data_IF_827136371228
#
_entry.id   IF_827136371228
#
_cell.length_a   1.000
_cell.length_b   1.000
_cell.length_c   1.000
_cell.angle_alpha   90.00
_cell.angle_beta   90.00
_cell.angle_gamma   90.00
#
_symmetry.space_group_name_H-M   'P 1'
#
loop_
_entity.id
_entity.type
_entity.pdbx_description
1 polymer ?
#
# COMPACT_ATOMS: atom_id res chain seq x y z
N UNK A 1 34.70 -1.49 -12.43
CA UNK A 1 33.70 -1.72 -10.58
C UNK A 1 32.29 -0.73 -11.18
N UNK A 2 31.88 0.03 -11.68
CA UNK A 2 30.03 0.43 -12.41
C UNK A 2 29.78 -0.79 -12.31
N UNK A 3 29.97 -1.47 -13.33
CA UNK A 3 29.10 -3.15 -13.97
C UNK A 3 29.19 -3.73 -12.65
N UNK A 4 30.04 -4.12 -12.07
CA UNK A 4 29.75 -4.95 -11.28
C UNK A 4 28.71 -4.56 -9.65
N UNK A 5 28.88 -3.09 -9.66
CA UNK A 5 27.96 -2.71 -8.20
C UNK A 5 26.42 -3.06 -9.33
N UNK A 6 26.37 -2.37 -10.56
CA UNK A 6 25.16 -2.57 -11.08
C UNK A 6 24.48 -3.75 -11.38
N UNK A 7 25.43 -4.22 -11.30
CA UNK A 7 24.64 -6.07 -10.82
C UNK A 7 24.76 -6.68 -9.75
N UNK A 8 24.85 -5.97 -8.70
CA UNK A 8 24.91 -6.36 -7.25
C UNK A 8 23.67 -5.71 -7.12
N UNK A 9 23.31 -4.33 -7.30
CA UNK A 9 21.74 -3.99 -7.65
C UNK A 9 20.89 -4.52 -8.35
N UNK A 10 21.14 -5.25 -9.45
CA UNK A 10 20.11 -5.61 -10.57
C UNK A 10 19.91 -7.58 -9.56
N UNK A 11 20.96 -7.85 -8.53
CA UNK A 11 20.44 -9.24 -8.28
C UNK A 11 19.28 -8.84 -6.74
N UNK A 12 19.77 -7.85 -6.36
CA UNK A 12 18.78 -6.92 -5.08
C UNK A 12 17.24 -6.81 -5.64
N UNK A 13 17.11 -6.06 -6.61
CA UNK A 13 15.99 -5.97 -7.67
C UNK A 13 15.13 -7.49 -7.63
N UNK A 14 16.01 -8.25 -8.12
CA UNK A 14 15.38 -9.85 -8.77
C UNK A 14 14.65 -10.17 -7.38
N UNK A 15 15.55 -9.79 -5.89
CA UNK A 15 14.90 -10.07 -4.55
C UNK A 15 13.90 -9.67 -4.24
N UNK A 16 13.52 -8.55 -4.92
CA UNK A 16 12.18 -7.77 -4.67
C UNK A 16 11.24 -8.43 -5.59
N UNK A 17 11.57 -8.71 -6.74
CA UNK A 17 10.83 -9.29 -7.53
C UNK A 17 10.00 -10.65 -6.83
N UNK A 18 10.93 -11.52 -6.28
CA UNK A 18 10.46 -12.58 -5.69
C UNK A 18 9.72 -12.44 -4.28
N UNK A 19 10.08 -11.26 -3.42
CA UNK A 19 9.10 -10.61 -2.55
C UNK A 19 7.84 -10.25 -2.49
N UNK A 20 7.49 -9.58 -4.09
CA UNK A 20 6.53 -9.54 -4.40
C UNK A 20 5.36 -10.75 -5.26
N UNK A 21 6.58 -11.47 -5.87
CA UNK A 21 5.32 -12.51 -5.99
C UNK A 21 5.32 -13.75 -4.81
N UNK A 22 5.54 -13.34 -3.51
CA UNK A 22 5.33 -14.03 -2.21
C UNK A 22 4.62 -13.24 -1.32
N UNK A 23 3.76 -12.00 -2.01
CA UNK A 23 2.57 -11.37 -1.64
C UNK A 23 1.17 -12.67 -1.21
N UNK A 24 0.33 -12.45 -0.23
CA UNK A 24 -0.07 -13.24 0.06
C UNK A 24 -1.54 -12.87 -1.09
N UNK A 25 -1.66 -11.94 -1.67
CA UNK A 25 -3.13 -11.92 -2.55
C UNK A 25 -2.44 -12.79 -3.82
N UNK A 26 -1.34 -12.65 -4.69
CA UNK A 26 -0.59 -13.73 -5.58
C UNK A 26 -1.09 -15.29 -5.21
N UNK A 27 -0.48 -15.47 -3.92
CA UNK A 27 -1.20 -16.91 -3.36
C UNK A 27 -2.42 -17.53 -3.69
N UNK A 28 -3.58 -16.56 -3.68
CA UNK A 28 -5.16 -16.51 -3.58
C UNK A 28 -5.51 -16.11 -4.98
N UNK A 29 -5.04 -15.40 -5.96
CA UNK A 29 -5.32 -14.12 -7.31
C UNK A 29 -6.32 -15.32 -8.18
N UNK A 30 -5.78 -16.69 -8.21
CA UNK A 30 -7.05 -17.03 -8.77
C UNK A 30 -8.06 -17.80 -8.15
N UNK A 31 -8.39 -16.82 -6.97
CA UNK A 31 -9.42 -17.65 -6.38
C UNK A 31 -10.28 -16.17 -6.12
N UNK A 32 -9.74 -14.93 -6.84
CA UNK A 32 -10.83 -13.62 -6.62
C UNK A 32 -11.83 -14.51 -7.25
N UNK A 33 -13.36 -13.79 -6.75
CA UNK A 33 -14.29 -13.73 -7.93
C UNK A 33 -14.16 -12.49 -9.21
N UNK A 34 -14.96 -12.47 -10.14
CA UNK A 34 -15.11 -11.40 -11.04
C UNK A 34 -14.78 -10.18 -10.09
N UNK A 35 -15.91 -10.37 -9.65
CA UNK A 35 -16.28 -8.64 -9.29
C UNK A 35 -15.26 -8.52 -8.17
N UNK A 36 -14.52 -9.09 -7.44
CA UNK A 36 -13.44 -8.73 -6.34
C UNK A 36 -12.04 -8.33 -7.64
N UNK A 37 -11.95 -9.21 -8.82
CA UNK A 37 -11.18 -8.63 -9.63
C UNK A 37 -11.05 -7.46 -10.03
N UNK A 38 -12.32 -6.93 -10.81
CA UNK A 38 -12.46 -5.76 -11.26
C UNK A 38 -12.44 -4.87 -9.75
N UNK A 39 -13.29 -4.94 -8.87
CA UNK A 39 -12.43 -4.39 -7.76
C UNK A 39 -11.25 -3.91 -7.50
N UNK A 40 -10.50 -4.79 -8.05
CA UNK A 40 -9.16 -4.70 -7.72
C UNK A 40 -8.19 -3.78 -9.12
N UNK A 41 -8.76 -3.93 -9.83
CA UNK A 41 -8.28 -3.52 -11.26
C UNK A 41 -9.01 -1.68 -11.40
N UNK A 42 -9.87 -1.92 -10.61
CA UNK A 42 -10.41 0.16 -10.04
C UNK A 42 -9.67 0.36 -9.62
N UNK A 43 -8.93 -0.09 -8.65
CA UNK A 43 -7.91 0.43 -7.77
C UNK A 43 -6.92 0.67 -8.02
N UNK A 44 -6.47 -0.13 -8.76
CA UNK A 44 -5.04 0.46 -9.20
C UNK A 44 -5.09 1.06 -10.17
N UNK A 45 -5.85 0.84 -11.07
CA UNK A 45 -6.31 2.20 -12.15
C UNK A 45 -6.22 3.74 -11.84
N UNK A 46 -6.11 3.79 -10.47
CA UNK A 46 -6.16 5.05 -9.63
C UNK A 46 -4.11 5.14 -9.98
N UNK A 47 -3.70 4.25 -9.73
CA UNK A 47 -2.04 4.64 -9.87
C UNK A 47 -1.77 5.07 -11.45
N UNK A 48 -2.41 3.86 -12.41
CA UNK A 48 -2.20 4.39 -13.51
C UNK A 48 -2.36 5.49 -14.09
N UNK A 49 -3.91 5.95 -14.01
CA UNK A 49 -4.02 7.59 -13.92
C UNK A 49 -3.22 8.68 -13.56
N UNK A 50 -2.30 8.28 -12.83
CA UNK A 50 -1.75 9.24 -11.82
C UNK A 50 0.29 9.22 -12.44
N UNK A 51 0.08 7.77 -13.14
CA UNK A 51 1.57 7.89 -13.95
C UNK A 51 1.96 8.82 -14.42
N UNK A 52 1.39 9.20 -15.57
CA UNK A 52 1.94 10.56 -16.28
C UNK A 52 2.04 11.80 -15.42
N UNK A 53 1.51 12.48 -14.44
CA UNK A 53 1.59 13.43 -13.82
C UNK A 53 2.60 13.52 -12.68
N UNK A 54 2.87 11.63 -12.28
CA UNK A 54 3.84 11.43 -11.53
C UNK A 54 5.27 11.52 -11.88
N UNK A 55 5.22 10.81 -13.51
CA UNK A 55 6.59 11.03 -14.26
C UNK A 55 6.87 12.49 -14.14
N UNK A 56 5.74 13.41 -15.00
CA UNK A 56 6.39 14.84 -14.85
C UNK A 56 6.35 15.40 -13.81
N UNK A 57 6.01 15.24 -12.83
CA UNK A 57 6.40 15.94 -11.87
C UNK A 57 7.94 15.35 -10.91
N UNK A 58 8.34 14.06 -11.27
CA UNK A 58 9.73 14.15 -10.86
C UNK A 58 10.61 14.12 -11.67
N UNK A 59 10.38 14.50 -12.71
CA UNK A 59 11.32 15.11 -13.74
C UNK A 59 11.79 16.44 -13.79
N UNK A 60 10.57 17.54 -12.92
CA UNK A 60 10.71 18.65 -12.47
C UNK A 60 12.11 18.79 -11.98
N UNK A 61 12.48 17.91 -11.25
CA UNK A 61 14.09 18.62 -10.26
C UNK A 61 14.84 17.67 -10.48
N UNK A 62 14.86 17.03 -11.67
CA UNK A 62 15.95 16.56 -12.47
C UNK A 62 17.33 16.85 -12.68
N UNK A 63 18.10 17.18 -12.80
CA UNK A 63 19.51 17.67 -13.39
C UNK A 63 19.58 17.14 -14.21
N UNK A 64 20.35 15.92 -14.24
CA UNK A 64 20.98 14.88 -15.35
C UNK A 64 19.68 15.20 -16.73
N UNK A 65 20.23 16.06 -17.82
CA UNK A 65 19.69 15.59 -19.48
C UNK A 65 19.31 14.26 -19.53
N UNK A 66 20.21 13.57 -19.80
CA UNK A 66 20.11 12.09 -20.08
C UNK A 66 18.91 11.45 -19.01
N UNK A 67 18.73 11.24 -17.65
CA UNK A 67 18.23 11.26 -17.43
C UNK A 67 16.55 11.63 -17.39
N UNK A 68 16.39 12.79 -17.98
CA UNK A 68 15.40 13.63 -18.15
C UNK A 68 14.85 13.01 -19.80
N UNK A 69 16.06 12.77 -20.58
CA UNK A 69 15.39 12.57 -21.89
C UNK A 69 14.63 10.55 -21.60
N UNK A 70 15.61 9.67 -20.59
CA UNK A 70 14.60 8.50 -20.44
C UNK A 70 13.24 8.72 -19.98
N UNK A 71 12.77 9.81 -19.14
CA UNK A 71 11.78 9.83 -18.57
C UNK A 71 10.79 10.44 -19.69
N UNK A 72 11.33 11.21 -20.76
CA UNK A 72 10.36 11.58 -21.78
C UNK A 72 10.11 10.71 -22.95
N UNK A 73 11.09 9.77 -23.64
CA UNK A 73 10.32 8.54 -23.74
C UNK A 73 9.86 7.81 -23.57
N UNK A 74 9.61 7.58 -21.90
CA UNK A 74 8.45 6.72 -21.49
C UNK A 74 7.01 7.60 -21.58
N UNK A 75 7.46 9.15 -21.25
CA UNK A 75 6.13 9.99 -21.40
C UNK A 75 5.35 9.76 -22.73
N UNK A 76 6.54 9.71 -23.65
CA UNK A 76 5.80 9.95 -25.51
C UNK A 76 4.90 8.57 -25.69
N UNK A 77 5.34 7.26 -24.98
CA UNK A 77 4.92 6.13 -25.07
C UNK A 77 3.26 6.34 -24.39
N UNK A 78 2.95 6.82 -23.11
CA UNK A 78 2.05 6.58 -22.16
C UNK A 78 0.86 7.82 -22.84
N UNK A 79 1.20 8.47 -23.79
CA UNK A 79 0.24 9.78 -24.38
C UNK A 79 0.70 9.90 -25.67
N UNK A 80 0.37 9.18 -26.57
CA UNK A 80 0.98 9.20 -27.87
C UNK A 80 0.46 10.08 -28.64
N UNK A 81 1.35 10.56 -29.66
CA UNK A 81 0.96 11.67 -30.54
C UNK A 81 -0.54 11.51 -31.55
N UNK A 82 -0.54 10.25 -31.56
CA UNK A 82 -1.63 9.50 -32.57
C UNK A 82 -2.26 8.10 -32.40
N UNK A 83 -3.27 8.23 -32.03
CA UNK A 83 -4.14 5.75 -31.90
C UNK A 83 -5.02 6.42 -30.28
N UNK A 84 -4.71 5.47 -29.62
CA UNK A 84 -5.41 5.34 -28.34
C UNK A 84 -4.44 5.44 -27.33
N UNK A 85 -4.99 6.49 -26.27
CA UNK A 85 -4.19 6.29 -24.81
C UNK A 85 -4.31 5.34 -23.92
N UNK A 86 -2.89 4.93 -23.45
CA UNK A 86 -2.99 3.77 -22.27
C UNK A 86 -4.57 3.94 -21.28
N UNK A 87 -5.45 4.97 -21.48
CA UNK A 87 -6.66 5.08 -20.38
C UNK A 87 -7.20 4.45 -21.31
N UNK A 88 -7.54 4.42 -23.08
CA UNK A 88 -8.85 3.78 -23.71
C UNK A 88 -8.42 2.30 -23.59
N UNK A 89 -7.26 2.20 -23.89
CA UNK A 89 -6.97 0.89 -23.96
C UNK A 89 -7.15 0.13 -22.51
N UNK A 90 -6.93 0.63 -21.40
CA UNK A 90 -7.13 0.19 -20.18
C UNK A 90 -8.73 -0.07 -20.01
N UNK A 91 -9.57 1.21 -20.00
CA UNK A 91 -11.13 1.03 -20.51
C UNK A 91 -11.58 -0.34 -21.69
N UNK A 92 -10.97 -0.37 -22.71
CA UNK A 92 -11.07 -1.26 -23.12
C UNK A 92 -10.96 -2.85 -22.43
N UNK A 93 -9.82 -2.65 -21.65
CA UNK A 93 -9.71 -3.92 -20.82
C UNK A 93 -10.61 -4.20 -20.21
N UNK A 94 -11.25 -3.60 -19.45
CA UNK A 94 -12.13 -3.26 -18.40
C UNK A 94 -13.37 -3.76 -18.61
N UNK A 95 -14.14 -3.40 -19.91
CA UNK A 95 -14.88 -3.60 -20.58
C UNK A 95 -14.48 -4.98 -21.30
N UNK A 96 -13.81 -5.77 -21.58
CA UNK A 96 -13.24 -6.85 -21.89
C UNK A 96 -13.64 -8.03 -20.60
N UNK A 97 -13.35 -7.54 -19.96
CA UNK A 97 -13.73 -7.92 -18.33
C UNK A 97 -14.52 -8.08 -17.82
N UNK A 98 -15.98 -7.29 -18.55
CA UNK A 98 -17.24 -6.85 -17.79
C UNK A 98 -17.05 -6.11 -16.57
N UNK A 99 -16.59 -4.80 -16.56
CA UNK A 99 -17.14 -3.75 -15.82
C UNK A 99 -18.07 -2.90 -16.79
N UNK A 100 -18.49 -2.13 -16.42
CA UNK A 100 -19.18 -1.57 -16.90
C UNK A 100 -18.33 0.20 -17.40
N UNK A 101 -18.57 0.87 -18.05
CA UNK A 101 -17.63 2.66 -18.28
C UNK A 101 -18.21 3.02 -16.92
N UNK A 102 -19.94 2.78 -16.90
CA UNK A 102 -20.35 3.60 -15.60
C UNK A 102 -19.68 3.16 -14.30
N UNK A 103 -19.42 2.11 -14.15
CA UNK A 103 -18.83 1.69 -13.01
C UNK A 103 -16.84 2.31 -13.11
N UNK A 104 -16.73 2.42 -13.87
CA UNK A 104 -14.79 3.13 -13.99
C UNK A 104 -14.71 4.19 -13.89
N UNK A 105 -15.77 4.87 -14.42
CA UNK A 105 -16.27 6.21 -14.21
C UNK A 105 -16.26 6.99 -12.89
N UNK A 106 -17.28 5.87 -12.30
CA UNK A 106 -17.66 6.73 -11.13
C UNK A 106 -17.36 5.77 -9.57
N UNK A 107 -16.42 4.85 -9.46
CA UNK A 107 -15.48 4.81 -8.71
C UNK A 107 -14.80 5.48 -7.86
N UNK A 108 -14.42 5.33 -6.97
CA UNK A 108 -13.81 6.46 -5.83
C UNK A 108 -12.31 5.68 -5.69
N UNK A 109 -11.44 6.41 -5.12
CA UNK A 109 -10.02 5.38 -4.54
C UNK A 109 -10.53 5.14 -3.14
N UNK A 110 -10.47 4.25 -2.70
CA UNK A 110 -9.74 3.67 -1.33
C UNK A 110 -9.00 4.98 -0.69
N UNK A 111 -9.52 4.71 0.71
CA UNK A 111 -7.95 5.46 1.47
C UNK A 111 -7.03 4.80 1.35
N UNK A 112 -6.59 4.01 1.20
CA UNK A 112 -5.68 2.92 0.92
C UNK A 112 -4.78 3.09 -0.28
N UNK A 113 -5.46 3.47 -1.24
CA UNK A 113 -5.22 4.00 -2.88
C UNK A 113 -5.01 5.45 -2.89
N UNK A 114 -5.45 6.49 -2.16
CA UNK A 114 -5.09 7.46 -1.84
C UNK A 114 -3.53 7.60 -1.15
N UNK A 115 -3.74 7.42 -0.12
CA UNK A 115 -2.07 7.17 0.43
C UNK A 115 -1.14 6.81 0.17
N UNK A 116 -1.50 5.40 -0.77
CA UNK A 116 -0.24 4.81 -1.87
C UNK A 116 0.25 5.91 -3.06
N UNK A 117 -0.94 6.62 -3.43
CA UNK A 117 -0.61 7.66 -4.59
C UNK A 117 0.50 9.16 -3.71
N UNK A 118 -0.48 9.23 -2.72
CA UNK A 118 0.75 9.95 -1.40
C UNK A 118 1.79 9.69 -1.55
N UNK A 119 2.21 8.51 -1.10
CA UNK A 119 3.56 8.14 -1.04
C UNK A 119 4.39 8.07 -2.29
N UNK A 120 3.79 7.81 -3.31
CA UNK A 120 4.81 7.57 -4.52
C UNK A 120 5.07 9.21 -4.41
N UNK A 121 4.10 10.10 -4.85
CA UNK A 121 4.65 11.65 -4.85
C UNK A 121 6.08 12.38 -3.48
N UNK A 122 5.56 11.39 -2.47
CA UNK A 122 6.99 11.84 -1.77
C UNK A 122 8.29 11.11 -1.51
N UNK A 123 8.31 9.83 -2.55
CA UNK A 123 9.36 9.52 -3.17
C UNK A 123 9.92 10.21 -4.22
N UNK A 124 9.23 11.01 -5.16
CA UNK A 124 10.24 12.11 -5.93
C UNK A 124 9.87 13.63 -5.44
N UNK A 125 9.40 13.70 -4.26
CA UNK A 125 9.53 15.61 -3.90
C UNK A 125 10.86 15.83 -3.78
N UNK A 126 10.92 17.43 -4.08
CA UNK A 126 12.29 17.97 -4.60
C UNK A 126 12.43 19.03 -2.77
N UNK A 127 13.82 19.39 -2.60
CA UNK A 127 14.82 18.67 -2.95
C UNK A 127 15.09 17.49 -2.15
N UNK A 128 16.08 16.76 -2.69
CA UNK A 128 16.65 15.15 -2.25
C UNK A 128 18.52 15.26 -2.44
N UNK A 129 18.89 14.34 -1.86
CA UNK A 129 20.23 13.77 -1.96
C UNK A 129 20.29 12.86 -2.88
N UNK A 130 21.31 12.93 -3.83
CA UNK A 130 21.20 12.03 -5.18
C UNK A 130 19.98 12.05 -5.94
N UNK A 131 19.12 13.15 -5.77
CA UNK A 131 17.92 12.99 -6.29
C UNK A 131 17.63 12.32 -7.64
N UNK A 132 18.42 12.35 -8.80
CA UNK A 132 18.31 11.88 -10.00
C UNK A 132 18.77 10.22 -9.88
N UNK A 133 19.67 9.75 -8.90
CA UNK A 133 19.85 8.45 -8.91
C UNK A 133 18.69 7.58 -8.36
N UNK A 134 18.11 8.22 -6.93
CA UNK A 134 16.52 7.95 -6.43
C UNK A 134 15.32 8.28 -7.07
N UNK A 135 15.52 9.21 -7.67
CA UNK A 135 14.28 9.30 -8.64
C UNK A 135 14.24 8.36 -9.91
N UNK A 136 15.33 7.92 -10.59
CA UNK A 136 15.56 6.97 -11.49
C UNK A 136 15.03 5.48 -11.29
N UNK A 137 15.83 5.11 -9.93
CA UNK A 137 15.10 3.72 -9.07
C UNK A 137 13.59 3.87 -8.47
N UNK A 138 13.11 4.52 -8.31
CA UNK A 138 12.08 4.75 -8.01
C UNK A 138 10.88 4.54 -9.13
N UNK A 139 11.07 5.58 -10.23
CA UNK A 139 10.51 5.07 -10.84
C UNK A 139 10.70 3.66 -11.87
N UNK A 140 11.83 3.42 -11.89
CA UNK A 140 11.56 1.68 -12.38
C UNK A 140 11.28 0.95 -11.87
N UNK A 141 11.60 0.98 -10.54
CA UNK A 141 10.63 -0.06 -9.01
C UNK A 141 8.88 0.06 -9.55
N UNK A 142 8.36 1.42 -9.13
CA UNK A 142 7.77 1.26 -8.46
C UNK A 142 6.57 1.60 -10.16
N UNK A 143 7.15 2.20 -11.28
CA UNK A 143 6.33 2.24 -12.44
C UNK A 143 6.40 1.31 -13.56
N UNK A 144 7.63 0.83 -13.75
CA UNK A 144 7.64 -0.41 -15.06
C UNK A 144 8.23 -1.88 -13.89
N UNK A 145 9.32 -2.17 -13.45
CA UNK A 145 9.47 -3.08 -12.69
C UNK A 145 8.23 -4.05 -12.09
N UNK A 146 7.83 -3.59 -11.26
CA UNK A 146 6.20 -3.89 -10.47
C UNK A 146 4.88 -4.16 -11.41
N UNK A 147 5.36 -3.24 -12.15
CA UNK A 147 3.55 -2.54 -13.36
C UNK A 147 3.89 -4.29 -14.10
N UNK A 148 5.02 -4.83 -14.56
CA UNK A 148 5.13 -5.91 -15.52
C UNK A 148 4.67 -6.99 -14.70
N UNK A 149 5.24 -7.25 -13.09
CA UNK A 149 4.76 -8.43 -12.11
C UNK A 149 3.19 -8.34 -12.13
N UNK A 150 3.00 -6.96 -11.89
CA UNK A 150 1.41 -6.97 -11.71
C UNK A 150 1.01 -7.74 -12.75
N UNK A 151 1.04 -7.24 -13.90
CA UNK A 151 0.26 -7.32 -14.96
C UNK A 151 0.08 -8.59 -15.59
N UNK A 152 1.32 -9.85 -15.11
CA UNK A 152 1.29 -11.16 -15.48
C UNK A 152 0.41 -11.79 -14.89
N UNK A 153 -0.11 -11.41 -12.94
CA UNK A 153 -0.80 -12.10 -12.97
C UNK A 153 -1.99 -11.72 -13.02
N UNK A 154 -2.47 -10.53 -13.36
CA UNK A 154 -3.81 -10.25 -14.09
C UNK A 154 -4.42 -10.89 -15.79
N UNK A 155 -2.76 -11.05 -16.20
CA UNK A 155 -3.33 -11.92 -17.45
C UNK A 155 -3.36 -13.30 -17.25
N UNK A 156 -2.88 -14.03 -16.32
CA UNK A 156 -3.11 -14.91 -15.93
C UNK A 156 -4.79 -15.36 -15.44
N UNK A 157 -4.62 -14.69 -14.24
CA UNK A 157 -6.60 -14.14 -13.97
C UNK A 157 -7.57 -14.38 -15.80
N UNK A 158 -7.01 -13.29 -16.25
CA UNK A 158 -8.03 -13.24 -17.47
C UNK A 158 -7.88 -14.58 -18.47
N UNK A 159 -6.91 -15.20 -18.55
CA UNK A 159 -6.84 -16.11 -19.46
C UNK A 159 -7.13 -17.69 -18.52
N UNK A 160 -7.02 -17.63 -17.14
CA UNK A 160 -7.18 -19.17 -16.54
C UNK A 160 -8.78 -18.84 -15.70
N UNK A 161 -9.65 -17.69 -15.50
CA UNK A 161 -10.55 -17.34 -14.92
C UNK A 161 -11.65 -17.04 -15.83
N UNK A 162 -11.43 -16.17 -17.09
CA UNK A 162 -12.35 -15.36 -17.76
C UNK A 162 -11.96 -15.99 -19.26
N UNK A 163 -11.80 -16.78 -19.79
CA UNK A 163 -11.51 -17.45 -21.08
C UNK A 163 -10.30 -16.34 -21.85
N UNK A 164 -10.02 -14.91 -21.73
CA UNK A 164 -9.35 -14.27 -22.78
C UNK A 164 -8.33 -14.46 -22.71
N UNK A 165 -7.70 -14.70 -23.80
CA UNK A 165 -6.26 -14.68 -24.53
C UNK A 165 -6.03 -13.59 -24.25
N UNK A 166 -4.09 -13.57 -24.15
CA UNK A 166 -3.42 -12.18 -24.31
C UNK A 166 -3.68 -11.71 -25.05
N UNK A 167 -3.51 -12.06 -26.12
CA UNK A 167 -3.68 -11.00 -27.18
C UNK A 167 -4.74 -10.17 -27.59
N UNK A 168 -6.09 -10.39 -26.38
CA UNK A 168 -7.18 -9.77 -26.73
C UNK A 168 -7.14 -8.50 -25.60
N UNK A 169 -5.86 -8.65 -24.57
CA UNK A 169 -5.46 -7.63 -23.71
C UNK A 169 -5.13 -6.24 -24.56
N UNK A 170 -5.34 -4.87 -24.62
CA UNK A 170 -4.55 -4.22 -25.18
C UNK A 170 -3.88 -3.00 -24.07
N UNK A 171 -3.77 -3.44 -22.73
CA UNK A 171 -3.09 -2.72 -21.95
C UNK A 171 -2.31 -3.49 -21.21
N UNK A 172 -3.13 -4.72 -20.36
CA UNK A 172 -2.35 -5.73 -19.57
C UNK A 172 -1.12 -6.33 -20.32
N UNK A 173 -1.55 -7.09 -21.04
CA UNK A 173 -0.65 -7.56 -22.23
C UNK A 173 0.56 -6.68 -22.60
N UNK A 174 0.54 -6.02 -23.20
CA UNK A 174 1.70 -5.48 -24.28
C UNK A 174 2.56 -4.73 -22.75
N UNK A 175 2.07 -4.24 -21.79
CA UNK A 175 2.94 -3.51 -20.90
C UNK A 175 3.42 -5.12 -20.26
N UNK A 176 3.09 -5.98 -19.48
CA UNK A 176 3.42 -7.05 -19.13
C UNK A 176 4.72 -7.74 -20.22
N UNK A 177 4.32 -7.71 -21.27
CA UNK A 177 5.72 -7.98 -22.37
C UNK A 177 6.66 -7.40 -22.54
N UNK A 178 6.36 -5.75 -22.71
CA UNK A 178 7.22 -5.05 -22.73
C UNK A 178 8.21 -4.24 -21.69
N UNK A 179 7.28 -4.67 -20.69
CA UNK A 179 7.96 -3.88 -19.03
C UNK A 179 9.10 -4.54 -18.34
N UNK A 180 8.79 -6.30 -18.78
CA UNK A 180 9.33 -7.33 -18.15
C UNK A 180 10.95 -7.26 -18.08
N UNK A 181 12.19 -7.23 -17.20
CA UNK A 181 13.28 -7.35 -17.18
C UNK A 181 13.31 -7.82 -18.52
N UNK A 182 14.50 -7.02 -19.08
CA UNK A 182 15.56 -8.42 -20.31
C UNK A 182 14.54 -8.23 -21.49
N UNK A 183 13.72 -7.60 -21.49
CA UNK A 183 12.28 -7.68 -22.79
C UNK A 183 12.90 -6.89 -23.93
N UNK A 184 12.53 -7.06 -25.22
CA UNK A 184 12.92 -6.60 -26.21
C UNK A 184 11.41 -6.56 -27.34
N UNK A 185 11.24 -5.05 -27.18
CA UNK A 185 10.01 -4.55 -28.34
C UNK A 185 10.77 -4.43 -29.75
N UNK A 186 10.54 -4.96 -30.79
CA UNK A 186 11.31 -4.82 -32.03
C UNK A 186 12.60 -4.76 -32.18
N UNK A 187 13.40 -5.22 -31.56
CA UNK A 187 14.71 -5.40 -31.22
C UNK A 187 15.41 -4.38 -30.13
N UNK A 188 14.52 -3.02 -29.87
CA UNK A 188 14.59 -1.81 -28.66
C UNK A 188 14.69 -2.60 -27.59
N UNK A 189 15.19 -2.10 -26.02
CA UNK A 189 15.56 -2.56 -24.66
C UNK A 189 13.48 -2.19 -24.60
N UNK A 190 12.91 -2.87 -23.81
CA UNK A 190 11.88 -2.37 -22.96
C UNK A 190 11.73 -1.36 -22.17
N UNK A 191 10.95 -1.12 -21.82
CA UNK A 191 10.99 0.31 -20.60
C UNK A 191 11.96 0.06 -19.12
N UNK A 192 11.75 -1.06 -18.62
CA UNK A 192 12.13 -1.34 -17.71
C UNK A 192 13.89 -1.21 -18.15
N UNK A 193 14.44 -1.60 -19.08
CA UNK A 193 16.11 -1.96 -19.74
C UNK A 193 16.16 -0.88 -20.25
N UNK A 194 15.16 0.98 -20.35
CA UNK A 194 15.93 2.05 -20.90
C UNK A 194 16.37 2.21 -19.76
N UNK A 195 16.68 2.13 -18.37
CA UNK A 195 17.31 2.93 -17.45
C UNK A 195 18.80 1.86 -16.87
N UNK A 196 18.66 0.85 -17.33
CA UNK A 196 20.26 0.51 -17.38
C UNK A 196 21.18 1.11 -17.40
N UNK A 197 21.93 1.38 -18.66
CA UNK A 197 22.67 2.65 -19.00
C UNK A 197 22.92 3.11 -17.97
N UNK A 198 21.86 3.96 -18.17
CA UNK A 198 21.61 5.11 -16.77
C UNK A 198 22.23 5.03 -15.49
N UNK A 199 21.55 3.48 -15.28
CA UNK A 199 21.98 3.73 -13.33
C UNK A 199 23.02 2.97 -13.25
N UNK A 200 23.72 2.12 -14.71
CA UNK A 200 24.82 1.71 -14.16
C UNK A 200 26.15 2.91 -14.28
N UNK A 201 25.82 4.00 -14.57
CA UNK A 201 26.88 4.74 -14.39
C UNK A 201 26.04 5.97 -13.52
N UNK A 202 25.79 5.66 -12.84
CA UNK A 202 24.68 6.51 -11.54
C UNK A 202 25.57 5.64 -9.83
N UNK A 203 25.41 4.37 -10.56
CA UNK A 203 25.94 3.49 -9.25
C UNK A 203 27.86 3.12 -9.16
N UNK A 204 28.64 4.29 -8.99
CA UNK A 204 29.65 4.38 -9.41
C UNK A 204 30.74 3.75 -8.33
N UNK A 205 29.79 3.66 -6.66
CA UNK A 205 30.95 3.28 -5.85
C UNK A 205 29.60 2.50 -4.70
N UNK A 206 30.08 2.15 -3.80
CA UNK A 206 29.44 1.34 -2.56
C UNK A 206 28.18 2.14 -2.28
N UNK A 207 28.74 3.73 -1.68
CA UNK A 207 27.78 4.55 -0.99
C UNK A 207 26.31 4.94 -2.19
N UNK A 208 26.54 4.70 -3.22
CA UNK A 208 25.47 5.14 -4.97
C UNK A 208 24.93 4.12 -4.27
N UNK A 209 25.23 2.17 -4.39
CA UNK A 209 24.83 1.77 -4.61
C UNK A 209 23.59 1.14 -3.29
N UNK A 210 24.59 1.81 -2.12
CA UNK A 210 23.24 1.81 -1.09
C UNK A 210 22.01 2.83 -1.10
N UNK A 211 22.31 3.81 -1.63
CA UNK A 211 21.04 4.84 -2.02
C UNK A 211 20.17 4.27 -3.02
N UNK A 212 20.97 3.58 -3.76
CA UNK A 212 19.60 2.77 -4.75
C UNK A 212 19.11 1.32 -4.43
N UNK A 213 19.51 0.62 -3.48
CA UNK A 213 19.21 0.09 -2.63
C UNK A 213 17.67 0.61 -1.64
N UNK A 214 18.20 1.60 -0.72
CA UNK A 214 17.24 2.71 -0.18
C UNK A 214 16.11 2.59 -0.69
N UNK A 215 16.50 3.16 -2.06
CA UNK A 215 15.48 3.92 -2.87
C UNK A 215 14.33 2.79 -3.15
N UNK A 216 15.15 1.81 -3.67
CA UNK A 216 14.30 0.73 -4.64
C UNK A 216 13.59 0.03 -3.29
N UNK A 217 14.00 -0.25 -2.22
CA UNK A 217 13.32 -0.77 -1.24
C UNK A 217 11.74 -0.08 -0.91
N UNK A 218 12.45 1.69 -0.52
CA UNK A 218 11.16 2.53 -0.56
C UNK A 218 10.01 2.53 -1.46
N UNK A 219 10.50 1.95 -2.74
CA UNK A 219 9.79 2.15 -4.00
C UNK A 219 8.89 1.11 -3.92
N UNK A 220 9.40 -0.62 -3.55
CA UNK A 220 8.75 -1.36 -3.78
C UNK A 220 7.50 -1.45 -2.58
N UNK A 221 7.98 -0.75 -1.44
CA UNK A 221 6.94 -0.83 -0.03
C UNK A 221 5.81 0.30 -0.58
N UNK A 222 6.34 0.83 -1.39
CA UNK A 222 5.10 1.87 -1.90
C UNK A 222 3.90 1.58 -2.37
N UNK A 223 4.48 0.63 -3.56
CA UNK A 223 4.30 0.25 -4.63
C UNK A 223 3.11 -1.14 -4.37
N UNK A 224 3.54 -1.85 -3.21
CA UNK A 224 3.12 -3.34 -3.12
C UNK A 224 2.11 -3.24 -1.81
N UNK A 225 2.27 -2.14 -1.00
CA UNK A 225 1.30 -1.64 -0.14
C UNK A 225 -0.46 -1.64 -0.80
N UNK A 226 -0.40 -1.51 -1.66
CA UNK A 226 -1.85 -1.75 -2.68
C UNK A 226 -2.86 -2.64 -2.47
N UNK A 227 -1.63 -4.20 -2.37
CA UNK A 227 -1.76 -5.16 -2.34
C UNK A 227 -2.93 -5.84 -1.07
N UNK A 228 -2.60 -5.01 0.03
CA UNK A 228 -2.88 -5.36 1.36
C UNK A 228 -4.44 -5.23 1.41
N UNK A 229 -4.89 -4.17 1.07
CA UNK A 229 -6.20 -3.45 0.94
C UNK A 229 -7.42 -5.21 0.33
N UNK A 230 -6.54 -6.07 -0.47
CA UNK A 230 -6.79 -7.15 -1.32
C UNK A 230 -6.55 -8.26 -0.63
N UNK A 231 -5.61 -8.66 -0.23
CA UNK A 231 -5.52 -9.91 0.90
C UNK A 231 -6.26 -10.30 1.88
N UNK A 232 -6.84 -11.25 2.42
CA UNK A 232 -7.46 -11.69 3.48
C UNK A 232 -6.90 -11.20 4.47
N UNK A 233 -7.73 -9.87 5.31
CA UNK A 233 -7.08 -9.89 6.37
C UNK A 233 -6.81 -10.65 7.22
N UNK A 234 -5.92 -11.24 8.35
CA UNK A 234 -6.25 -12.56 9.03
C UNK A 234 -6.73 -12.35 10.43
N UNK A 235 -8.63 -12.58 9.67
CA UNK A 235 -9.16 -12.44 11.08
C UNK A 235 -8.53 -12.77 12.76
N UNK A 236 -8.02 -14.03 12.22
CA UNK A 236 -6.94 -14.08 13.92
C UNK A 236 -6.41 -12.61 14.37
N UNK A 237 -5.65 -12.09 13.77
CA UNK A 237 -5.21 -10.58 14.38
C UNK A 237 -6.29 -10.15 15.05
N UNK A 238 -7.06 -9.47 14.24
CA UNK A 238 -8.28 -8.84 14.66
C UNK A 238 -9.17 -9.58 15.47
N UNK A 239 -9.47 -10.89 15.96
CA UNK A 239 -10.03 -11.38 16.25
C UNK A 239 -8.91 -12.11 17.47
N UNK A 240 -7.36 -11.61 17.82
CA UNK A 240 -6.69 -11.82 19.17
C UNK A 240 -6.69 -10.57 19.42
N UNK A 241 -6.82 -9.17 19.02
CA UNK A 241 -6.43 -8.01 19.64
C UNK A 241 -8.05 -7.58 20.03
N UNK A 242 -9.09 -7.78 19.00
CA UNK A 242 -10.18 -7.83 20.04
C UNK A 242 -10.79 -8.73 21.35
N UNK A 243 -10.44 -9.84 21.50
CA UNK A 243 -10.20 -11.13 22.36
C UNK A 243 -9.44 -10.05 23.40
N UNK A 244 -7.93 -10.01 23.46
CA UNK A 244 -6.78 -9.63 24.27
C UNK A 244 -7.56 -7.77 24.87
N UNK A 245 -8.00 -7.35 24.13
CA UNK A 245 -8.93 -6.12 24.71
C UNK A 245 -10.31 -6.30 25.79
N UNK A 246 -10.99 -7.15 25.01
CA UNK A 246 -12.43 -7.82 25.79
C UNK A 246 -11.56 -8.71 27.13
N UNK A 247 -10.62 -9.07 26.83
CA UNK A 247 -9.64 -9.65 28.06
C UNK A 247 -9.00 -9.11 28.82
N UNK A 248 -8.51 -8.18 28.65
CA UNK A 248 -8.07 -7.18 29.45
C UNK A 248 -9.27 -6.38 30.29
N UNK A 249 -10.12 -6.14 30.13
CA UNK A 249 -11.27 -5.03 30.20
C UNK A 249 -11.89 -6.10 31.13
N UNK A 250 -12.34 -7.22 30.86
CA UNK A 250 -12.85 -8.52 32.01
C UNK A 250 -11.64 -8.67 33.21
N UNK A 251 -10.92 -8.64 33.05
CA UNK A 251 -9.72 -9.09 34.24
C UNK A 251 -9.57 -7.61 35.39
N UNK A 252 -9.90 -6.21 34.52
CA UNK A 252 -9.74 -4.86 35.30
C UNK A 252 -11.14 -4.49 35.72
N UNK A 253 -12.27 -4.88 35.26
CA UNK A 253 -13.46 -5.07 35.86
C UNK A 253 -14.18 -5.88 36.90
N UNK A 254 -12.94 -7.25 36.79
CA UNK A 254 -13.62 -8.47 37.78
C UNK A 254 -12.51 -8.77 38.54
N UNK A 255 -11.24 -7.47 38.82
CA UNK A 255 -10.41 -7.20 39.95
C UNK A 255 -10.91 -6.50 40.69
N UNK A 256 -11.48 -5.41 39.85
CA UNK A 256 -12.10 -4.20 40.75
C UNK A 256 -13.40 -4.45 41.25
N UNK A 257 -14.47 -4.71 41.04
CA UNK A 257 -15.32 -5.74 41.26
C UNK A 257 -15.20 -6.48 42.98
N UNK A 258 -14.32 -7.29 42.57
CA UNK A 258 -13.29 -8.29 43.34
C UNK A 258 -12.76 -7.54 44.57
N UNK A 259 -11.98 -6.88 44.48
CA UNK A 259 -11.32 -5.73 45.36
C UNK A 259 -12.34 -4.73 46.10
N UNK A 260 -13.13 -4.09 45.49
CA UNK A 260 -14.56 -3.53 45.91
C UNK A 260 -15.20 -3.99 47.02
N UNK A 261 -16.13 -5.31 46.66
CA UNK A 261 -16.36 -6.19 47.60
C UNK A 261 -15.80 -6.41 49.03
N UNK A 262 -14.37 -7.11 48.34
CA UNK A 262 -13.50 -7.12 49.63
C UNK A 262 -12.82 -6.25 50.59
N UNK A 263 -12.94 -5.14 50.06
CA UNK A 263 -11.87 -3.92 50.95
C UNK A 263 -12.20 -2.51 51.27
N UNK A 264 -13.64 -2.54 50.50
CA UNK A 264 -14.39 -1.13 51.08
C UNK A 264 -13.74 0.09 50.58
N UNK A 265 -12.35 0.26 49.86
CA UNK A 265 -11.66 1.46 49.83
C UNK A 265 -12.34 2.18 48.23
N UNK A 266 -11.71 3.66 48.17
CA UNK A 266 -12.19 4.48 47.05
C UNK A 266 -11.27 3.77 45.93
N UNK A 267 -11.92 3.71 44.59
CA UNK A 267 -11.14 3.75 43.60
C UNK A 267 -9.49 3.74 43.27
N UNK A 268 -9.62 5.10 43.99
CA UNK A 268 -7.91 5.54 44.31
C UNK A 268 -6.92 4.74 44.64
N UNK A 269 -7.99 4.44 46.18
CA UNK A 269 -6.98 3.45 46.75
C UNK A 269 -6.56 1.76 46.47
N UNK A 270 -7.54 1.26 45.70
CA UNK A 270 -6.96 0.23 44.91
C UNK A 270 -6.05 0.85 44.17
N UNK A 271 -5.96 2.00 43.02
CA UNK A 271 -4.67 1.78 42.14
C UNK A 271 -3.80 2.67 43.01
N UNK A 272 -3.36 2.75 43.97
CA UNK A 272 -2.06 3.00 44.93
C UNK A 272 -1.94 1.49 45.54
N UNK A 273 -2.34 0.29 45.37
CA UNK A 273 -1.80 -0.81 45.95
C UNK A 273 -0.89 -1.52 44.39
N UNK A 274 -1.72 -1.07 43.11
CA UNK A 274 -1.27 -1.72 41.93
C UNK A 274 0.41 -1.20 41.67
N UNK A 275 1.41 -1.88 41.31
CA UNK A 275 2.35 -2.24 40.71
C UNK A 275 2.17 -0.20 39.89
N UNK A 276 3.96 -0.01 39.67
CA UNK A 276 3.49 0.85 39.07
C UNK A 276 2.99 1.52 37.86
N UNK A 277 3.45 0.16 36.88
CA UNK A 277 2.91 0.14 35.63
C UNK A 277 1.81 -0.22 35.19
N UNK A 278 1.02 -0.88 35.90
CA UNK A 278 -0.06 -1.35 36.38
C UNK A 278 -0.96 -0.26 36.73
N UNK A 279 -0.84 0.51 37.56
CA UNK A 279 -1.50 1.75 37.97
C UNK A 279 -1.15 3.17 36.54
N UNK A 280 -0.17 3.19 36.42
CA UNK A 280 0.21 3.91 34.98
C UNK A 280 -0.63 4.06 33.62
N UNK A 281 -1.02 2.57 33.46
CA UNK A 281 -1.79 1.95 32.44
C UNK A 281 -3.74 2.78 32.88
N UNK A 282 -3.96 2.11 34.10
CA UNK A 282 -5.24 2.21 34.49
C UNK A 282 -5.15 4.21 34.08
N UNK A 283 -4.45 4.86 34.81
CA UNK A 283 -4.73 6.28 34.77
C UNK A 283 -4.76 7.11 33.75
N UNK A 284 -3.50 6.40 32.56
CA UNK A 284 -3.86 6.64 30.92
C UNK A 284 -4.78 5.92 30.44
N UNK A 285 -5.18 5.16 30.21
CA UNK A 285 -7.21 4.45 29.86
C UNK A 285 -8.38 5.62 30.51
N UNK A 286 -8.27 6.06 31.62
CA UNK A 286 -8.97 6.78 32.31
C UNK A 286 -8.67 8.13 31.80
N UNK A 287 -7.83 8.81 31.22
CA UNK A 287 -7.05 9.88 30.47
C UNK A 287 -7.66 9.97 29.41
N UNK A 288 -7.06 8.71 29.00
CA UNK A 288 -7.99 8.84 27.27
C UNK A 288 -9.28 8.64 27.24
N UNK A 289 -9.80 7.97 27.47
CA UNK A 289 -11.35 8.30 28.09
C UNK A 289 -12.08 9.53 28.36
N UNK A 290 -11.45 10.14 29.12
CA UNK A 290 -11.66 11.98 29.22
C UNK A 290 -11.81 12.35 27.85
N UNK A 291 -10.40 12.55 27.84
CA UNK A 291 -9.99 13.25 26.55
C UNK A 291 -11.03 12.76 25.11
N UNK A 292 -11.75 11.72 24.83
CA UNK A 292 -12.64 11.15 23.58
C UNK A 292 -13.63 11.73 24.34
N UNK A 293 -14.18 11.34 25.61
CA UNK A 293 -15.32 12.20 25.85
C UNK A 293 -15.29 13.57 25.73
N UNK A 294 -14.33 14.72 26.03
CA UNK A 294 -14.44 16.09 25.50
C UNK A 294 -13.92 16.70 24.33
N UNK A 295 -13.96 15.55 23.69
CA UNK A 295 -13.71 15.85 21.88
C UNK A 295 -15.00 15.71 21.32
N UNK A 296 -16.07 15.36 21.92
CA UNK A 296 -17.73 14.86 21.63
C UNK A 296 -17.62 13.65 20.79
N UNK A 297 -17.03 12.48 21.29
CA UNK A 297 -17.23 11.26 20.90
C UNK A 297 -17.57 11.17 21.83
N UNK A 298 -19.04 10.56 20.86
CA UNK A 298 -19.87 9.82 22.33
C UNK A 298 -19.77 8.04 22.62
N UNK A 299 -19.59 8.82 24.03
CA UNK A 299 -19.06 7.39 24.93
C UNK A 299 -20.41 6.59 25.02
N UNK A 300 -21.22 6.98 25.36
CA UNK A 300 -22.90 6.15 25.57
C UNK A 300 -22.52 4.82 24.98
N UNK A 301 -22.21 4.72 23.86
CA UNK A 301 -21.50 3.17 23.22
C UNK A 301 -20.78 2.22 23.97
N UNK A 302 -19.35 3.15 24.28
CA UNK A 302 -18.69 2.53 25.39
C UNK A 302 -19.19 2.35 26.73
N UNK A 303 -19.96 2.92 27.58
CA UNK A 303 -20.65 2.49 28.79
C UNK A 303 -21.71 1.56 28.72
N UNK A 304 -22.07 1.36 27.65
CA UNK A 304 -23.58 0.43 27.19
C UNK A 304 -23.24 -1.49 27.60
N UNK A 305 -21.62 -1.26 27.58
CA UNK A 305 -20.78 -2.55 28.04
C UNK A 305 -20.88 -2.75 29.58
N UNK A 306 -20.97 -2.07 30.48
CA UNK A 306 -20.36 -1.64 31.64
C UNK A 306 -20.75 -1.70 33.13
N UNK A 307 -22.17 -1.07 32.95
CA UNK A 307 -22.38 -0.87 34.13
C UNK A 307 -24.40 -0.93 34.87
N UNK A 308 -24.76 -1.68 34.41
CA UNK A 308 -26.11 -2.21 34.73
C UNK A 308 -26.51 -2.77 36.17
N UNK A 309 -25.03 -2.68 36.69
CA UNK A 309 -25.48 -2.63 38.26
C UNK A 309 -24.64 -1.68 39.15
N UNK A 310 -24.74 -0.73 38.86
CA UNK A 310 -23.94 0.55 39.56
C UNK A 310 -25.15 2.07 39.70
N UNK A 311 -26.15 1.97 38.88
CA UNK A 311 -27.47 2.59 38.83
C UNK A 311 -28.14 2.77 39.81
N UNK A 312 -28.29 1.83 40.83
CA UNK A 312 -29.45 1.36 42.09
C UNK A 312 -28.63 1.93 43.04
N UNK A 313 -27.35 2.06 43.27
CA UNK A 313 -26.74 2.84 44.20
C UNK A 313 -26.23 3.84 44.68
N UNK A 314 -26.03 4.40 43.30
CA UNK A 314 -25.65 6.42 43.36
C UNK A 314 -26.60 7.02 43.44
N UNK A 315 -27.54 6.48 42.69
CA UNK A 315 -29.10 7.42 42.78
C UNK A 315 -30.29 7.19 43.56
N UNK A 316 -30.12 7.02 45.09
CA UNK A 316 -31.33 7.06 45.83
C UNK A 316 -32.84 7.85 45.19
N UNK A 317 -34.32 6.94 45.39
CA UNK A 317 -35.49 7.74 44.95
C UNK A 317 -35.69 8.77 44.40
N UNK A 318 -35.77 8.64 43.12
CA UNK A 318 -36.74 9.47 42.20
C UNK A 318 -37.92 10.78 42.66
N UNK A 319 -37.92 11.82 42.04
CA UNK A 319 -38.89 11.29 40.94
C UNK A 319 -38.35 11.02 39.37
#
# INVERSE_FOLDING_TARGET
MSAQLFQQYSEFEDGLVKKFHAHPLYRSFHKLSKEKFIEYLLQIGFIAQNFVKWYETAKLGMQSETAREVVRDILRDEIPQSGTTHQDDRLYDLNLIGASTEQVRNVKPSAATRKIIERLYELVRYPQEDYDLRVMITLRIAGEVLVAEQYQHIIRYMRVSLGIAGSQSRFYFPHWQHDLKGAKVEGEPGHTDSFDKLLESMITDEQKLEVAKDAAEKAFEARSDIHDQFGRKPYRVLLQTVGATIGLILAVFLGTNVYQKTTKPSYYQFLAKLPPQSRDFYLDLEIALIKRAKAGIDVQNLYRIGTWKYVSEVWGDQP
#
